data_IF_107296006135
#
_entry.id   IF_107296006135
#
_cell.length_a   1.000
_cell.length_b   1.000
_cell.length_c   1.000
_cell.angle_alpha   90.00
_cell.angle_beta   90.00
_cell.angle_gamma   90.00
#
_symmetry.space_group_name_H-M   'P 1'
#
loop_
_entity.id
_entity.type
_entity.pdbx_description
1 polymer ?
#
# COMPACT_ATOMS: atom_id res chain seq x y z
N UNK A 1 19.41 -40.50 29.23
CA UNK A 1 17.60 -39.50 29.34
C UNK A 1 17.69 -38.05 28.21
N UNK A 2 17.01 -37.97 27.30
CA UNK A 2 17.20 -36.38 26.38
C UNK A 2 16.68 -35.84 27.09
N UNK A 3 17.37 -34.40 27.94
CA UNK A 3 16.72 -33.33 28.39
C UNK A 3 16.75 -32.14 27.55
N UNK A 4 15.57 -31.67 27.55
CA UNK A 4 14.97 -30.31 27.42
C UNK A 4 16.01 -29.12 27.59
N UNK A 5 17.04 -28.15 27.26
CA UNK A 5 17.51 -26.97 27.58
C UNK A 5 16.02 -25.97 27.98
N UNK A 6 16.07 -25.25 29.18
CA UNK A 6 15.34 -24.36 29.32
C UNK A 6 15.91 -23.12 29.48
N UNK A 7 15.56 -22.74 28.46
CA UNK A 7 16.50 -21.38 27.10
C UNK A 7 15.95 -22.04 25.84
N UNK A 8 17.76 -20.92 25.15
CA UNK A 8 18.11 -21.58 23.92
C UNK A 8 18.21 -23.25 23.66
N UNK A 9 17.73 -23.76 23.12
CA UNK A 9 17.55 -25.29 23.03
C UNK A 9 19.53 -25.47 22.12
N UNK A 10 20.08 -24.35 21.37
CA UNK A 10 21.14 -24.47 21.29
C UNK A 10 22.90 -24.17 22.32
N UNK A 11 21.93 -23.79 23.22
CA UNK A 11 22.91 -23.82 24.73
C UNK A 11 22.68 -25.12 25.35
N UNK A 12 22.36 -26.25 25.02
CA UNK A 12 22.50 -27.25 25.31
C UNK A 12 23.47 -27.94 26.05
N UNK A 13 24.05 -28.50 26.80
CA UNK A 13 25.52 -28.82 27.46
C UNK A 13 25.94 -30.31 26.84
N UNK A 14 25.22 -31.18 26.11
CA UNK A 14 25.46 -32.17 25.82
C UNK A 14 26.32 -32.39 24.51
N UNK A 15 25.54 -31.10 24.07
CA UNK A 15 25.98 -30.87 21.92
C UNK A 15 26.91 -29.52 22.45
N UNK A 16 26.94 -28.64 23.26
CA UNK A 16 28.14 -27.23 23.43
C UNK A 16 28.29 -26.96 24.84
N UNK A 17 29.45 -28.05 25.39
CA UNK A 17 29.81 -27.95 26.65
C UNK A 17 30.05 -26.63 27.65
N UNK A 18 30.74 -26.10 26.61
CA UNK A 18 31.21 -24.62 26.74
C UNK A 18 30.24 -23.21 26.99
N UNK A 19 28.85 -24.08 27.14
CA UNK A 19 27.78 -23.10 27.19
C UNK A 19 27.10 -23.55 28.57
N UNK A 20 27.62 -23.93 29.45
CA UNK A 20 27.44 -24.50 30.67
C UNK A 20 27.57 -22.57 31.58
N UNK A 21 28.23 -21.87 32.12
CA UNK A 21 28.45 -20.49 32.77
C UNK A 21 27.16 -19.56 32.02
N UNK A 22 26.83 -20.13 30.53
CA UNK A 22 25.89 -18.82 29.87
C UNK A 22 24.39 -18.82 30.74
N UNK A 23 24.37 -17.37 31.17
CA UNK A 23 22.73 -17.26 31.27
C UNK A 23 22.17 -17.58 29.79
N UNK A 24 20.74 -18.30 30.97
CA UNK A 24 19.85 -18.49 29.15
C UNK A 24 18.72 -17.31 29.03
N UNK A 25 19.37 -15.96 29.10
CA UNK A 25 18.06 -14.92 28.63
C UNK A 25 16.88 -15.06 29.43
N UNK A 26 16.64 -14.15 27.78
CA UNK A 26 15.16 -13.93 28.30
C UNK A 26 13.98 -15.17 28.22
N UNK A 27 14.53 -16.49 27.37
CA UNK A 27 13.75 -17.50 27.43
C UNK A 27 14.41 -18.53 28.76
N UNK A 28 14.81 -18.45 29.25
CA UNK A 28 15.10 -19.15 30.69
C UNK A 28 14.25 -18.17 31.89
N UNK A 29 14.62 -19.58 33.14
CA UNK A 29 14.39 -18.49 34.34
C UNK A 29 15.32 -17.33 34.78
N UNK A 30 14.98 -16.93 35.82
CA UNK A 30 15.37 -15.00 35.78
C UNK A 30 16.89 -15.79 36.85
N UNK A 31 17.74 -15.21 36.81
CA UNK A 31 19.00 -15.83 37.05
C UNK A 31 19.47 -14.64 38.35
N UNK A 32 19.63 -15.36 39.70
CA UNK A 32 20.34 -14.32 40.79
C UNK A 32 21.66 -14.54 41.13
N UNK A 33 22.26 -13.69 41.29
CA UNK A 33 23.85 -13.28 41.18
C UNK A 33 23.75 -12.50 42.39
N UNK A 34 25.22 -12.95 43.15
CA UNK A 34 26.03 -12.14 44.12
C UNK A 34 26.97 -11.18 43.56
N UNK A 35 26.59 -9.99 43.20
CA UNK A 35 27.99 -8.92 42.52
C UNK A 35 28.29 -8.08 43.43
N UNK A 36 27.85 -8.10 44.31
CA UNK A 36 28.27 -7.19 46.07
C UNK A 36 28.67 -7.64 47.66
N UNK A 37 29.01 -7.68 47.99
CA UNK A 37 29.40 -7.73 48.97
C UNK A 37 29.88 -6.59 50.01
N UNK A 38 28.81 -6.11 50.82
CA UNK A 38 28.82 -4.72 51.26
C UNK A 38 30.25 -4.54 52.03
N UNK A 39 31.03 -3.66 51.78
CA UNK A 39 32.77 -3.23 51.73
C UNK A 39 32.17 -1.71 52.81
N UNK A 40 33.14 -2.21 54.22
CA UNK A 40 32.64 -0.74 55.05
C UNK A 40 32.66 0.91 54.36
N UNK A 41 33.07 0.63 53.32
CA UNK A 41 34.01 2.18 53.14
C UNK A 41 33.26 2.78 51.68
N UNK A 42 32.12 2.96 51.75
CA UNK A 42 30.81 3.31 50.45
C UNK A 42 29.53 3.40 50.76
N UNK A 43 29.16 4.00 50.50
CA UNK A 43 27.43 4.97 50.44
C UNK A 43 26.68 4.42 49.86
N UNK A 44 26.91 2.82 49.80
CA UNK A 44 26.13 1.78 48.98
C UNK A 44 25.19 0.74 50.25
N UNK A 45 25.90 0.80 51.09
CA UNK A 45 25.27 0.19 52.39
C UNK A 45 23.70 -0.61 52.31
N UNK A 46 22.55 0.35 51.93
CA UNK A 46 21.61 0.02 51.66
C UNK A 46 20.81 -0.34 50.65
N UNK A 47 21.33 -0.25 49.25
CA UNK A 47 21.22 -0.98 48.19
C UNK A 47 21.70 -2.41 48.35
N UNK A 48 22.49 -2.84 48.82
CA UNK A 48 23.38 -3.82 49.03
C UNK A 48 22.19 -5.13 49.53
N UNK A 49 21.66 -4.67 50.99
CA UNK A 49 21.30 -4.99 51.92
C UNK A 49 19.96 -5.60 51.34
N UNK A 50 19.64 -5.04 50.80
CA UNK A 50 17.72 -4.84 49.86
C UNK A 50 17.97 -6.02 48.81
N UNK A 51 19.23 -6.17 48.15
CA UNK A 51 19.61 -7.31 47.00
C UNK A 51 20.25 -8.35 47.64
N UNK A 52 20.86 -8.56 48.21
CA UNK A 52 21.42 -9.54 48.89
C UNK A 52 20.34 -10.51 49.93
N UNK A 53 19.20 -9.42 50.77
CA UNK A 53 17.93 -10.32 51.16
C UNK A 53 17.37 -10.80 49.70
N UNK A 54 16.98 -10.32 48.52
CA UNK A 54 16.28 -10.55 47.69
C UNK A 54 16.92 -12.28 47.24
N UNK A 55 18.37 -12.63 47.47
CA UNK A 55 19.25 -13.42 47.01
C UNK A 55 18.98 -14.63 47.83
N UNK A 56 18.83 -14.22 49.15
CA UNK A 56 18.79 -15.44 50.69
C UNK A 56 17.22 -15.60 50.04
N UNK A 57 16.45 -14.85 49.81
CA UNK A 57 14.90 -15.10 49.66
C UNK A 57 15.01 -16.63 48.31
N UNK A 58 15.68 -15.99 47.22
CA UNK A 58 15.89 -16.55 45.80
C UNK A 58 16.44 -18.18 46.15
N UNK A 59 17.23 -18.00 46.91
CA UNK A 59 18.00 -19.26 47.94
C UNK A 59 17.08 -19.96 48.38
N UNK A 60 16.56 -19.69 49.30
CA UNK A 60 15.54 -20.37 49.94
C UNK A 60 14.50 -21.09 48.67
N UNK A 61 13.65 -20.19 48.47
CA UNK A 61 13.05 -20.95 47.26
C UNK A 61 13.44 -22.04 46.48
N UNK A 62 14.65 -21.57 45.59
CA UNK A 62 15.45 -22.67 45.14
C UNK A 62 15.40 -24.15 45.57
N UNK A 63 15.84 -24.11 47.23
CA UNK A 63 16.58 -25.03 47.67
C UNK A 63 15.22 -26.21 48.05
N UNK A 64 14.53 -25.02 48.79
CA UNK A 64 13.01 -25.69 49.47
C UNK A 64 12.04 -25.43 48.64
N UNK A 65 12.06 -25.04 47.52
CA UNK A 65 10.71 -25.09 46.02
C UNK A 65 9.77 -23.51 46.68
N UNK A 66 9.82 -23.78 48.50
CA UNK A 66 8.88 -22.41 48.56
C UNK A 66 9.36 -21.45 49.62
N UNK A 67 9.18 -20.79 50.23
CA UNK A 67 9.51 -19.68 51.38
C UNK A 67 9.36 -20.69 52.74
N UNK A 68 10.34 -20.30 53.47
CA UNK A 68 10.53 -21.39 54.71
C UNK A 68 9.57 -20.75 56.19
N UNK A 69 9.13 -21.62 56.55
CA UNK A 69 8.27 -21.36 58.01
C UNK A 69 8.93 -20.14 59.23
N UNK A 70 8.62 -19.83 60.12
CA UNK A 70 9.14 -19.16 61.14
C UNK A 70 10.32 -20.38 61.96
N UNK A 71 11.09 -20.16 62.27
CA UNK A 71 12.15 -20.89 62.88
C UNK A 71 12.66 -21.81 62.10
N UNK A 72 12.55 -22.06 60.77
CA UNK A 72 13.35 -23.17 59.86
C UNK A 72 14.12 -22.57 59.42
N UNK A 73 14.47 -20.86 59.20
CA UNK A 73 14.91 -20.48 58.53
C UNK A 73 16.67 -20.45 59.27
N UNK A 74 17.53 -20.12 58.66
CA UNK A 74 19.25 -20.58 59.19
C UNK A 74 19.89 -18.86 59.54
N UNK A 75 19.44 -18.67 60.54
CA UNK A 75 19.74 -17.03 60.73
C UNK A 75 20.70 -16.56 60.76
N UNK A 76 21.73 -17.67 61.11
CA UNK A 76 23.33 -17.82 61.66
C UNK A 76 23.86 -18.03 60.05
N UNK A 77 23.37 -18.80 59.22
CA UNK A 77 23.96 -18.77 58.15
C UNK A 77 24.16 -17.16 57.07
N UNK A 78 23.02 -16.67 57.28
CA UNK A 78 22.02 -15.63 56.75
C UNK A 78 23.31 -14.49 56.56
N UNK A 79 23.44 -14.22 58.37
CA UNK A 79 24.37 -13.32 58.49
C UNK A 79 25.37 -13.82 58.19
N UNK A 80 26.01 -14.70 58.39
CA UNK A 80 27.65 -14.78 57.69
C UNK A 80 27.54 -14.53 56.07
N UNK A 81 26.63 -15.10 55.45
CA UNK A 81 26.53 -14.65 53.81
C UNK A 81 26.34 -13.15 54.12
N UNK A 82 25.38 -12.30 54.65
CA UNK A 82 25.48 -10.78 54.75
C UNK A 82 27.25 -10.25 55.07
N UNK A 83 27.81 -10.38 55.96
CA UNK A 83 28.46 -10.26 56.51
C UNK A 83 29.75 -10.84 55.24
N UNK A 84 29.50 -11.55 54.49
CA UNK A 84 30.64 -11.92 53.26
C UNK A 84 31.45 -13.41 53.89
N UNK A 85 31.35 -13.71 55.08
CA UNK A 85 32.39 -14.65 55.95
C UNK A 85 31.69 -16.20 55.09
N UNK A 86 30.62 -16.36 54.20
CA UNK A 86 30.91 -17.67 53.50
C UNK A 86 30.09 -17.38 51.89
N UNK A 87 30.54 -18.04 50.94
CA UNK A 87 30.04 -17.46 49.89
C UNK A 87 28.50 -18.34 49.07
N UNK A 88 28.16 -17.89 47.93
CA UNK A 88 26.57 -18.23 48.18
C UNK A 88 26.29 -19.95 48.16
N UNK A 89 27.58 -20.46 47.25
CA UNK A 89 27.78 -21.75 47.42
C UNK A 89 27.61 -22.33 48.71
N UNK A 90 28.55 -22.17 49.61
CA UNK A 90 28.45 -22.20 51.00
C UNK A 90 27.11 -21.94 51.85
N UNK A 91 26.68 -21.22 51.61
CA UNK A 91 25.35 -20.57 51.72
C UNK A 91 24.33 -22.14 51.72
N UNK A 92 24.21 -22.39 50.00
CA UNK A 92 23.48 -23.50 49.97
C UNK A 92 23.79 -24.51 50.49
N UNK A 93 24.81 -25.02 50.50
CA UNK A 93 25.59 -26.05 51.12
C UNK A 93 24.77 -26.00 52.75
N UNK A 94 24.69 -24.99 53.37
CA UNK A 94 24.18 -24.87 54.77
C UNK A 94 22.96 -25.14 54.57
N UNK A 95 22.20 -24.69 53.61
CA UNK A 95 20.33 -24.62 53.08
C UNK A 95 20.62 -26.46 53.08
N UNK A 96 20.84 -26.73 52.52
CA UNK A 96 20.94 -28.40 51.79
C UNK A 96 21.03 -29.58 53.11
N UNK A 97 22.02 -29.30 53.70
CA UNK A 97 22.87 -29.82 54.97
C UNK A 97 21.59 -29.19 56.43
N UNK A 98 20.56 -28.47 56.47
CA UNK A 98 19.68 -27.92 57.24
C UNK A 98 19.00 -29.31 57.77
N UNK A 99 18.48 -29.86 58.90
CA UNK A 99 17.81 -30.57 59.66
C UNK A 99 16.13 -30.43 59.23
N UNK A 100 15.63 -29.07 58.58
CA UNK A 100 14.59 -28.71 58.06
C UNK A 100 14.57 -29.72 56.51
N UNK A 101 15.22 -29.63 55.86
CA UNK A 101 15.36 -29.58 54.41
C UNK A 101 15.65 -31.32 54.64
N UNK A 102 16.72 -31.88 55.44
CA UNK A 102 16.51 -33.56 55.47
C UNK A 102 15.15 -33.93 55.79
N UNK A 103 14.75 -33.50 57.20
CA UNK A 103 13.23 -34.41 57.26
C UNK A 103 12.71 -34.25 56.03
N UNK A 104 12.47 -32.74 55.28
CA UNK A 104 11.35 -32.65 53.90
C UNK A 104 11.87 -33.59 53.01
N UNK A 105 12.87 -33.92 52.37
CA UNK A 105 13.19 -34.79 51.31
C UNK A 105 13.94 -35.52 50.99
N UNK A 106 14.65 -36.10 52.54
CA UNK A 106 15.72 -37.49 52.70
C UNK A 106 14.57 -38.36 53.85
N UNK A 107 14.05 -37.64 54.54
CA UNK A 107 13.67 -38.93 55.71
C UNK A 107 12.06 -39.16 55.30
N UNK A 108 11.26 -38.52 54.32
CA UNK A 108 9.94 -38.76 54.11
C UNK A 108 10.41 -39.43 52.61
N UNK A 109 10.79 -39.41 51.83
CA UNK A 109 10.73 -40.12 50.66
C UNK A 109 11.91 -41.49 50.32
N UNK A 110 11.76 -41.98 49.41
CA UNK A 110 12.10 -43.15 49.21
C UNK A 110 13.73 -42.86 48.78
N UNK A 111 14.90 -43.75 49.31
CA UNK A 111 16.37 -42.61 49.06
C UNK A 111 16.37 -42.19 47.48
N UNK A 112 16.28 -43.55 46.88
CA UNK A 112 16.65 -42.50 45.00
C UNK A 112 15.79 -41.73 44.62
N UNK A 113 13.93 -41.61 45.33
CA UNK A 113 13.56 -39.86 45.04
C UNK A 113 14.29 -39.21 45.52
N UNK A 114 14.48 -39.09 46.77
CA UNK A 114 15.53 -38.26 47.66
C UNK A 114 16.65 -37.95 46.40
N UNK A 115 17.20 -38.50 46.32
CA UNK A 115 18.46 -38.07 45.29
C UNK A 115 18.14 -37.37 44.02
N UNK A 116 17.12 -37.54 43.26
CA UNK A 116 16.59 -37.17 42.12
C UNK A 116 15.89 -35.74 42.22
N UNK A 117 15.26 -35.99 43.68
CA UNK A 117 14.78 -34.71 43.80
C UNK A 117 15.70 -33.59 44.02
N UNK A 118 16.66 -34.14 45.03
CA UNK A 118 18.03 -33.14 45.69
C UNK A 118 18.80 -32.96 44.11
N UNK A 119 19.13 -33.92 43.32
CA UNK A 119 20.37 -33.29 42.46
C UNK A 119 19.50 -32.45 41.40
N UNK A 120 18.04 -32.59 41.09
CA UNK A 120 17.51 -31.15 40.25
C UNK A 120 17.45 -29.91 41.29
N UNK A 121 17.35 -29.79 42.45
CA UNK A 121 18.04 -28.97 42.87
C UNK A 121 19.15 -28.08 43.36
N UNK A 122 19.78 -29.07 43.43
CA UNK A 122 21.21 -28.11 43.80
C UNK A 122 21.65 -27.89 42.07
N UNK A 123 21.56 -28.82 41.45
CA UNK A 123 22.27 -28.55 39.71
C UNK A 123 21.44 -28.53 38.89
N UNK A 124 19.99 -27.85 38.94
CA UNK A 124 18.90 -27.49 38.13
C UNK A 124 18.41 -28.56 37.26
N UNK A 125 19.03 -29.70 37.12
CA UNK A 125 18.82 -31.31 35.94
C UNK A 125 18.33 -32.31 36.72
N UNK A 126 17.59 -33.25 35.78
CA UNK A 126 17.40 -34.44 36.44
C UNK A 126 18.85 -35.26 35.82
N UNK A 127 18.95 -36.45 36.67
CA UNK A 127 20.03 -37.50 36.29
C UNK A 127 19.42 -37.81 34.72
N UNK A 128 20.74 -37.89 34.38
CA UNK A 128 21.17 -38.31 32.80
C UNK A 128 21.00 -39.76 32.41
N UNK A 129 20.99 -40.75 33.68
CA UNK A 129 21.03 -42.43 33.43
C UNK A 129 21.45 -43.40 34.77
N UNK A 130 21.63 -44.12 34.36
CA UNK A 130 21.68 -44.94 35.61
C UNK A 130 23.36 -45.16 36.46
N UNK A 131 24.15 -44.90 35.46
CA UNK A 131 25.38 -44.57 36.29
C UNK A 131 25.32 -43.29 37.12
N UNK A 132 25.30 -42.52 36.83
CA UNK A 132 24.95 -41.21 38.03
C UNK A 132 23.95 -41.59 38.76
N UNK A 133 23.06 -42.17 38.79
CA UNK A 133 22.27 -42.83 39.73
C UNK A 133 22.79 -43.62 40.81
N UNK A 134 23.58 -44.74 40.45
CA UNK A 134 23.97 -45.50 41.23
C UNK A 134 25.21 -45.43 41.91
N UNK A 135 26.22 -44.38 40.88
CA UNK A 135 26.89 -43.23 41.70
C UNK A 135 26.29 -42.91 43.29
N UNK A 136 25.62 -42.21 42.70
CA UNK A 136 24.86 -41.44 44.06
C UNK A 136 24.24 -42.64 44.99
N UNK A 137 23.87 -43.52 44.57
CA UNK A 137 23.52 -44.79 45.79
C UNK A 137 24.44 -45.04 46.30
N UNK A 138 25.19 -45.77 45.79
CA UNK A 138 26.38 -45.58 46.68
C UNK A 138 27.37 -45.26 47.50
N UNK A 139 27.11 -43.57 46.84
CA UNK A 139 27.41 -43.20 48.18
C UNK A 139 26.57 -42.43 49.36
N UNK A 140 25.18 -42.91 49.10
CA UNK A 140 24.18 -42.66 49.79
C UNK A 140 24.57 -43.97 51.31
N UNK A 141 24.42 -45.15 50.35
CA UNK A 141 24.97 -46.37 51.01
C UNK A 141 25.54 -46.22 52.12
N UNK A 142 26.98 -46.14 51.45
CA UNK A 142 28.37 -45.64 52.42
C UNK A 142 28.51 -44.84 53.47
N UNK A 143 28.20 -43.48 53.13
CA UNK A 143 28.63 -42.28 53.49
C UNK A 143 27.45 -41.43 54.16
N UNK A 144 25.97 -41.55 53.38
CA UNK A 144 24.96 -41.19 53.90
C UNK A 144 24.76 -39.30 53.12
N UNK A 145 23.25 -39.10 53.89
CA UNK A 145 22.98 -37.75 53.40
C UNK A 145 24.05 -36.37 53.17
N UNK A 146 24.81 -36.17 54.14
CA UNK A 146 25.70 -35.48 53.93
C UNK A 146 26.87 -35.43 52.72
N UNK A 147 27.29 -36.47 52.89
CA UNK A 147 28.09 -36.20 52.14
C UNK A 147 27.77 -36.59 50.57
N UNK A 148 26.49 -37.10 50.23
CA UNK A 148 25.48 -36.47 48.53
C UNK A 148 25.54 -35.03 48.38
N UNK A 149 25.49 -34.23 49.71
CA UNK A 149 25.14 -33.15 49.11
C UNK A 149 26.54 -32.49 48.65
N UNK A 150 27.73 -32.56 49.89
CA UNK A 150 29.11 -32.37 49.56
C UNK A 150 29.37 -32.33 48.21
N UNK A 151 29.22 -33.83 47.74
CA UNK A 151 29.77 -34.01 46.58
C UNK A 151 28.90 -33.60 45.25
N UNK A 152 27.51 -33.15 45.56
CA UNK A 152 26.79 -32.80 44.81
C UNK A 152 27.55 -31.15 44.12
N UNK A 153 27.93 -30.11 45.28
CA UNK A 153 28.12 -28.70 45.62
C UNK A 153 29.37 -28.47 44.91
N UNK A 154 30.11 -29.87 45.16
CA UNK A 154 31.73 -30.06 44.99
C UNK A 154 32.08 -30.30 43.35
N UNK A 155 30.83 -30.61 42.89
CA UNK A 155 31.11 -30.88 41.54
C UNK A 155 31.73 -29.81 40.66
N UNK A 156 32.24 -30.23 39.41
CA UNK A 156 32.69 -29.92 38.70
C UNK A 156 31.52 -29.17 37.47
N UNK A 157 30.69 -29.51 37.86
CA UNK A 157 29.37 -28.98 37.21
C UNK A 157 28.91 -28.01 37.45
N UNK A 158 28.66 -27.99 38.86
CA UNK A 158 28.14 -27.05 39.84
C UNK A 158 29.18 -25.87 40.01
N UNK A 159 30.32 -26.00 39.70
CA UNK A 159 31.43 -24.90 39.80
C UNK A 159 31.40 -24.06 38.59
N UNK A 160 30.74 -25.22 36.85
CA UNK A 160 31.28 -24.52 36.03
C UNK A 160 29.40 -23.53 35.70
N UNK A 161 29.18 -24.10 36.31
CA UNK A 161 27.36 -23.59 35.81
C UNK A 161 26.88 -22.82 36.57
N UNK A 162 27.45 -22.26 38.03
CA UNK A 162 26.87 -21.29 39.33
C UNK A 162 27.96 -20.96 40.27
N UNK A 163 28.94 -21.21 39.94
CA UNK A 163 30.13 -20.96 40.48
C UNK A 163 29.92 -20.73 42.31
N UNK A 164 30.53 -19.72 42.44
CA UNK A 164 30.27 -19.47 44.22
C UNK A 164 29.18 -18.26 44.58
N UNK A 165 28.71 -17.33 43.44
CA UNK A 165 27.75 -16.63 43.32
C UNK A 165 26.78 -16.39 42.98
N UNK A 166 26.03 -17.52 41.86
CA UNK A 166 24.79 -17.50 41.34
C UNK A 166 24.15 -18.71 42.38
N UNK A 167 22.78 -18.27 42.28
CA UNK A 167 21.65 -19.13 42.71
C UNK A 167 21.75 -20.37 41.66
N UNK A 168 21.43 -21.00 42.49
CA UNK A 168 20.64 -22.59 41.02
C UNK A 168 19.88 -22.20 40.75
N UNK A 169 19.55 -22.40 39.53
CA UNK A 169 18.01 -22.44 38.68
C UNK A 169 18.03 -23.86 38.11
N UNK A 170 16.74 -23.96 37.30
CA UNK A 170 16.39 -25.00 36.18
C UNK A 170 16.92 -24.78 35.23
N UNK A 171 17.89 -25.53 34.76
CA UNK A 171 18.55 -25.66 33.71
C UNK A 171 18.12 -26.60 32.79
N UNK A 172 17.31 -27.96 33.34
CA UNK A 172 16.88 -28.58 32.16
C UNK A 172 15.38 -29.36 32.24
N UNK A 173 14.10 -29.22 31.48
CA UNK A 173 13.36 -30.11 31.76
C UNK A 173 13.33 -31.25 31.02
N UNK A 174 12.52 -32.35 31.41
CA UNK A 174 11.62 -33.43 30.86
C UNK A 174 10.77 -33.12 29.54
N UNK A 175 10.73 -34.27 28.44
CA UNK A 175 9.79 -33.55 27.31
C UNK A 175 8.79 -33.75 28.19
N UNK A 176 8.10 -34.54 28.93
CA UNK A 176 6.81 -34.19 29.68
C UNK A 176 6.66 -33.28 30.69
N UNK A 177 7.20 -32.84 31.12
CA UNK A 177 7.77 -31.39 31.74
C UNK A 177 7.49 -30.08 31.38
N UNK A 178 8.06 -30.20 29.92
CA UNK A 178 8.06 -29.15 28.56
C UNK A 178 6.71 -28.87 28.28
N UNK A 179 5.90 -30.64 27.63
CA UNK A 179 4.59 -30.30 27.37
C UNK A 179 3.63 -30.06 28.35
N UNK A 180 3.44 -30.00 29.59
CA UNK A 180 2.63 -29.61 30.77
C UNK A 180 2.74 -27.91 30.32
N UNK A 181 3.74 -27.38 30.24
CA UNK A 181 4.49 -26.03 30.07
C UNK A 181 3.61 -25.42 28.95
N UNK A 182 3.29 -25.78 27.90
CA UNK A 182 3.93 -25.52 26.78
C UNK A 182 2.78 -25.67 25.43
N UNK A 183 1.55 -26.71 26.00
CA UNK A 183 0.89 -27.40 24.70
C UNK A 183 -0.77 -26.90 25.75
N UNK A 184 -0.75 -25.42 26.56
CA UNK A 184 -2.11 -24.97 26.88
C UNK A 184 -2.63 -23.74 26.15
N UNK A 185 -4.03 -23.62 25.58
CA UNK A 185 -4.74 -23.59 24.71
C UNK A 185 -4.03 -21.64 24.88
N UNK A 186 -3.93 -21.33 26.24
CA UNK A 186 -3.33 -19.68 25.96
C UNK A 186 -1.79 -19.90 25.19
N UNK A 187 -0.92 -20.48 25.33
CA UNK A 187 0.00 -20.84 24.82
C UNK A 187 0.17 -20.91 23.83
N UNK A 188 -0.26 -22.04 22.85
CA UNK A 188 -0.29 -22.37 21.69
C UNK A 188 -0.92 -21.31 20.47
N UNK A 189 -1.64 -20.23 21.21
CA UNK A 189 -1.95 -18.34 20.00
C UNK A 189 -0.56 -17.46 19.42
N UNK A 190 0.10 -17.89 21.28
CA UNK A 190 1.43 -17.28 20.89
C UNK A 190 2.46 -17.91 20.36
N UNK A 191 2.84 -19.35 20.27
CA UNK A 191 3.41 -19.96 19.51
C UNK A 191 3.37 -20.18 18.44
N UNK A 192 2.48 -19.69 17.19
CA UNK A 192 2.59 -20.04 16.20
C UNK A 192 1.89 -21.36 15.63
N UNK A 193 1.70 -22.24 16.43
CA UNK A 193 1.63 -23.62 16.62
C UNK A 193 0.51 -23.67 15.71
N UNK A 194 -0.37 -22.44 15.66
CA UNK A 194 -2.10 -22.61 14.65
C UNK A 194 -1.42 -21.97 13.37
N UNK A 195 -1.71 -23.38 12.33
CA UNK A 195 -1.21 -22.89 11.17
C UNK A 195 -3.00 -21.03 10.92
N UNK A 196 -1.81 -19.86 11.08
CA UNK A 196 -2.24 -18.75 10.43
C UNK A 196 -2.79 -18.73 9.39
N UNK A 197 -3.78 -19.24 8.92
CA UNK A 197 -5.11 -19.02 7.54
C UNK A 197 -4.29 -17.55 7.68
N UNK A 198 -3.67 -17.00 6.74
CA UNK A 198 -3.02 -16.00 5.98
C UNK A 198 -4.53 -15.82 5.22
N UNK A 199 -5.73 -14.95 5.53
CA UNK A 199 -6.66 -14.53 4.92
C UNK A 199 -6.43 -14.23 3.75
N UNK A 200 -6.31 -15.41 2.30
CA UNK A 200 -6.40 -14.95 0.88
C UNK A 200 -6.86 -14.16 0.27
N UNK A 201 -6.98 -12.96 0.11
CA UNK A 201 -7.58 -12.03 -0.51
C UNK A 201 -8.03 -13.01 -1.88
N UNK A 202 -9.49 -12.41 -1.90
CA UNK A 202 -10.51 -13.14 -2.85
C UNK A 202 -10.20 -13.09 -4.35
N UNK A 203 -9.51 -14.16 -5.05
CA UNK A 203 -9.32 -13.68 -6.49
C UNK A 203 -10.48 -12.67 -7.49
N UNK A 204 -11.65 -12.40 -7.39
CA UNK A 204 -12.40 -11.31 -7.35
C UNK A 204 -11.69 -9.95 -7.72
N UNK A 205 -10.90 -9.76 -5.76
CA UNK A 205 -10.68 -8.63 -5.69
C UNK A 205 -9.42 -8.07 -6.51
N UNK A 206 -8.69 -9.49 -6.39
CA UNK A 206 -6.94 -9.01 -6.93
C UNK A 206 -7.58 -8.99 -8.55
N UNK A 207 -8.50 -9.63 -9.38
CA UNK A 207 -9.06 -9.33 -10.80
C UNK A 207 -8.94 -7.52 -10.96
N UNK A 208 -9.95 -6.90 -9.69
CA UNK A 208 -10.54 -5.74 -9.93
C UNK A 208 -9.95 -4.70 -9.27
N UNK A 209 -8.95 -5.39 -8.52
CA UNK A 209 -7.81 -4.07 -8.06
C UNK A 209 -6.63 -3.45 -8.97
N UNK A 210 -6.68 -2.30 -9.43
CA UNK A 210 -5.23 -1.82 -10.10
C UNK A 210 -3.85 -1.87 -9.28
N UNK A 211 -3.46 -2.73 -10.55
CA UNK A 211 -1.94 -2.91 -9.61
C UNK A 211 -0.79 -2.22 -9.21
N UNK A 212 -1.02 -1.17 -9.50
CA UNK A 212 -0.29 -0.28 -8.73
C UNK A 212 -0.85 1.31 -7.97
N UNK A 213 -0.36 1.72 -7.07
CA UNK A 213 -1.01 3.17 -7.01
C UNK A 213 -0.21 3.88 -7.89
N UNK A 214 -0.46 4.42 -8.75
CA UNK A 214 -0.63 5.74 -9.67
C UNK A 214 -0.21 6.93 -9.22
N UNK A 215 0.82 7.54 -9.93
CA UNK A 215 1.26 8.89 -9.52
C UNK A 215 0.09 10.01 -10.35
N UNK A 216 0.55 10.91 -9.91
CA UNK A 216 -1.01 12.32 -10.65
C UNK A 216 -0.55 12.69 -11.80
N UNK A 217 0.56 12.32 -12.69
CA UNK A 217 0.88 12.25 -14.31
C UNK A 217 0.17 11.26 -14.74
N UNK A 218 0.33 10.07 -14.44
CA UNK A 218 -0.52 8.62 -14.86
C UNK A 218 -2.02 8.72 -15.11
N UNK A 219 -2.07 9.27 -13.77
CA UNK A 219 -3.79 9.71 -13.74
C UNK A 219 -3.90 10.44 -14.77
N UNK A 220 -3.70 11.45 -15.00
CA UNK A 220 -3.81 12.78 -15.95
C UNK A 220 -3.99 12.19 -17.04
N UNK A 221 -3.15 11.34 -17.27
CA UNK A 221 -2.87 10.74 -18.86
C UNK A 221 -3.80 9.73 -19.13
N UNK A 222 -4.16 9.55 -18.02
CA UNK A 222 -5.49 8.45 -18.32
C UNK A 222 -7.22 9.65 -18.17
N UNK A 223 -6.69 10.16 -17.70
CA UNK A 223 -8.06 10.83 -17.41
C UNK A 223 -8.22 11.56 -18.65
N UNK A 224 -7.32 11.78 -19.66
CA UNK A 224 -7.33 12.07 -20.88
C UNK A 224 -7.28 11.73 -21.96
N UNK A 225 -7.61 10.68 -21.81
CA UNK A 225 -7.79 9.55 -23.06
C UNK A 225 -8.84 9.34 -23.55
N UNK A 226 -8.49 9.14 -24.64
CA UNK A 226 -10.27 8.93 -25.76
C UNK A 226 -10.28 10.49 -26.52
N UNK A 227 -11.04 10.58 -27.53
CA UNK A 227 -12.00 12.03 -27.73
C UNK A 227 -12.33 13.16 -26.72
N UNK A 228 -12.00 14.49 -26.83
CA UNK A 228 -12.35 14.97 -25.98
C UNK A 228 -13.89 15.28 -25.87
N UNK A 229 -14.09 15.20 -24.27
CA UNK A 229 -15.77 15.60 -24.16
C UNK A 229 -16.44 16.83 -24.39
N UNK A 230 -15.55 17.45 -24.95
CA UNK A 230 -16.08 18.24 -26.07
C UNK A 230 -17.32 17.87 -27.01
N UNK A 231 -17.09 16.35 -27.41
CA UNK A 231 -18.04 16.05 -27.98
C UNK A 231 -19.74 15.66 -26.97
N UNK A 232 -19.49 15.66 -26.27
CA UNK A 232 -20.64 15.14 -24.59
C UNK A 232 -21.14 16.32 -24.35
N UNK A 233 -20.12 17.57 -24.28
CA UNK A 233 -20.94 18.62 -23.92
C UNK A 233 -20.77 20.06 -24.50
N UNK A 234 -21.46 19.92 -25.89
CA UNK A 234 -21.54 20.86 -26.60
C UNK A 234 -23.07 20.98 -27.00
N UNK A 235 -23.70 22.38 -26.77
CA UNK A 235 -25.08 22.48 -26.72
C UNK A 235 -25.33 22.50 -28.31
N UNK A 236 -26.49 22.08 -28.99
CA UNK A 236 -27.34 21.86 -29.93
C UNK A 236 -28.29 23.21 -30.15
N UNK A 237 -28.30 23.96 -30.78
CA UNK A 237 -29.47 24.72 -30.92
C UNK A 237 -30.43 24.77 -32.16
N UNK A 238 -31.97 24.33 -31.83
CA UNK A 238 -32.84 23.96 -32.78
C UNK A 238 -34.21 25.11 -32.51
N UNK A 239 -34.03 25.55 -33.83
CA UNK A 239 -35.25 26.34 -33.80
C UNK A 239 -36.86 25.58 -33.79
N UNK A 240 -37.12 25.04 -32.96
CA UNK A 240 -38.57 25.09 -32.89
C UNK A 240 -39.57 25.46 -32.75
N UNK A 241 -39.87 26.56 -32.19
CA UNK A 241 -40.80 27.09 -31.69
C UNK A 241 -40.65 28.63 -32.00
N UNK A 242 -41.25 29.45 -32.58
CA UNK A 242 -41.35 30.97 -33.00
C UNK A 242 -41.96 32.29 -32.20
N UNK A 243 -42.71 31.43 -30.93
CA UNK A 243 -43.92 32.01 -30.07
C UNK A 243 -42.31 33.11 -29.13
N UNK A 244 -41.36 31.90 -28.68
CA UNK A 244 -40.21 32.13 -27.54
C UNK A 244 -39.55 33.27 -28.27
N UNK A 245 -39.80 34.34 -28.10
CA UNK A 245 -38.94 35.78 -28.88
C UNK A 245 -37.61 35.44 -28.36
N UNK A 246 -37.54 35.30 -26.98
CA UNK A 246 -35.99 35.18 -26.26
C UNK A 246 -35.09 33.68 -26.49
N UNK A 247 -35.69 32.98 -26.89
CA UNK A 247 -35.35 31.86 -27.66
C UNK A 247 -34.75 31.89 -29.16
N UNK A 248 -35.29 32.89 -29.75
CA UNK A 248 -34.80 33.02 -31.10
C UNK A 248 -33.80 33.92 -31.16
N UNK A 249 -34.13 35.02 -29.88
CA UNK A 249 -32.44 35.49 -30.24
C UNK A 249 -31.33 34.97 -29.62
N UNK A 250 -31.52 34.25 -28.97
CA UNK A 250 -30.39 33.27 -28.38
C UNK A 250 -30.07 32.31 -29.16
N UNK A 251 -31.09 32.16 -30.43
CA UNK A 251 -30.42 30.61 -31.69
C UNK A 251 -29.75 31.97 -32.48
N UNK A 252 -30.20 32.85 -33.00
CA UNK A 252 -29.79 34.07 -33.76
C UNK A 252 -28.50 34.56 -33.43
N UNK A 253 -28.00 34.35 -31.75
CA UNK A 253 -26.60 34.82 -31.47
C UNK A 253 -25.92 33.59 -32.08
N UNK A 254 -26.22 32.29 -31.64
CA UNK A 254 -25.82 31.26 -31.48
C UNK A 254 -25.34 31.08 -33.15
N UNK A 255 -25.96 31.50 -34.27
CA UNK A 255 -25.54 31.10 -35.88
C UNK A 255 -24.79 32.61 -35.73
N UNK A 256 -24.74 33.69 -35.09
CA UNK A 256 -23.72 34.65 -35.43
C UNK A 256 -22.04 33.76 -35.16
N UNK A 257 -22.45 33.26 -33.72
CA UNK A 257 -21.03 32.72 -33.13
C UNK A 257 -20.59 32.04 -34.04
N UNK A 258 -21.53 30.78 -34.54
CA UNK A 258 -21.13 29.60 -35.48
C UNK A 258 -20.56 30.35 -36.46
N UNK A 259 -21.35 31.01 -37.25
CA UNK A 259 -20.82 31.44 -38.76
C UNK A 259 -19.35 32.92 -38.94
N UNK A 260 -19.30 33.38 -37.60
CA UNK A 260 -18.49 34.35 -37.71
C UNK A 260 -17.49 34.20 -36.57
N UNK A 261 -17.59 32.81 -36.21
CA UNK A 261 -16.36 32.60 -34.79
C UNK A 261 -16.50 33.12 -33.59
N UNK A 262 -17.19 34.41 -33.44
CA UNK A 262 -17.33 35.20 -32.67
C UNK A 262 -18.64 36.30 -32.36
N UNK A 263 -18.79 36.73 -31.25
CA UNK A 263 -20.12 37.24 -31.46
C UNK A 263 -19.83 39.03 -32.05
N UNK A 264 -21.01 39.30 -33.12
CA UNK A 264 -21.01 40.88 -33.64
C UNK A 264 -21.51 42.16 -32.82
N UNK A 265 -21.09 42.76 -32.89
CA UNK A 265 -21.14 44.35 -31.93
C UNK A 265 -22.61 44.14 -32.45
N UNK A 266 -23.51 44.95 -31.71
CA UNK A 266 -24.96 45.43 -31.78
C UNK A 266 -25.07 46.26 -33.14
N UNK A 267 -23.84 47.39 -33.05
CA UNK A 267 -24.35 47.58 -34.55
C UNK A 267 -24.27 47.89 -35.64
N UNK A 268 -23.17 46.51 -35.76
CA UNK A 268 -23.03 46.01 -37.01
C UNK A 268 -24.15 45.18 -37.45
N UNK A 269 -24.90 44.06 -36.13
CA UNK A 269 -26.01 43.33 -36.27
C UNK A 269 -27.08 44.50 -37.11
N UNK A 270 -27.34 45.51 -36.71
CA UNK A 270 -28.50 46.08 -36.90
C UNK A 270 -28.32 47.13 -38.11
N UNK A 271 -27.50 47.04 -38.21
CA UNK A 271 -27.08 48.03 -39.98
C UNK A 271 -27.14 46.80 -40.93
N UNK A 272 -26.72 45.47 -41.31
CA UNK A 272 -26.93 44.49 -41.94
C UNK A 272 -27.95 43.54 -42.31
N UNK A 273 -28.28 42.74 -40.61
CA UNK A 273 -28.98 41.89 -40.62
C UNK A 273 -30.64 41.98 -39.92
N UNK A 274 -30.53 43.38 -39.62
CA UNK A 274 -31.98 43.65 -38.89
C UNK A 274 -33.19 42.76 -40.16
N UNK A 275 -33.24 42.86 -40.82
CA UNK A 275 -33.59 42.17 -42.63
C UNK A 275 -33.71 40.69 -42.12
N UNK A 276 -33.21 40.06 -41.83
CA UNK A 276 -32.72 38.20 -41.77
C UNK A 276 -33.46 38.63 -40.57
N UNK A 277 -33.20 38.78 -39.33
CA UNK A 277 -34.00 38.56 -38.24
C UNK A 277 -35.05 39.04 -38.26
N UNK A 278 -35.74 39.95 -38.40
CA UNK A 278 -37.48 39.88 -38.70
C UNK A 278 -37.69 39.09 -39.84
N UNK A 279 -37.19 38.83 -40.24
CA UNK A 279 -37.91 37.61 -41.35
C UNK A 279 -38.30 36.05 -41.00
N UNK A 280 -36.67 36.02 -39.71
CA UNK A 280 -36.07 34.58 -39.34
C UNK A 280 -37.80 34.86 -38.04
N UNK A 281 -37.91 36.17 -37.45
CA UNK A 281 -38.85 36.08 -36.36
C UNK A 281 -40.33 36.08 -36.65
N UNK A 282 -40.66 36.29 -38.14
CA UNK A 282 -41.65 36.28 -38.73
C UNK A 282 -42.15 35.04 -38.89
N UNK A 283 -41.02 33.91 -38.99
CA UNK A 283 -41.43 32.24 -39.63
C UNK A 283 -41.03 32.60 -41.34
N UNK A 284 -40.86 33.46 -42.05
CA UNK A 284 -40.82 33.91 -43.44
C UNK A 284 -39.41 33.02 -43.93
N UNK A 285 -38.58 32.85 -43.08
CA UNK A 285 -37.50 31.70 -43.57
C UNK A 285 -37.23 30.88 -42.67
N UNK A 286 -36.58 29.93 -42.47
CA UNK A 286 -35.82 28.95 -41.85
C UNK A 286 -34.59 29.06 -41.41
N UNK A 287 -33.94 28.12 -40.41
CA UNK A 287 -33.07 28.51 -40.27
C UNK A 287 -31.90 28.15 -41.08
N UNK A 288 -31.47 27.32 -41.93
CA UNK A 288 -31.23 27.23 -42.85
C UNK A 288 -30.73 28.51 -44.28
N UNK A 289 -32.18 29.28 -44.44
CA UNK A 289 -32.35 30.11 -45.48
C UNK A 289 -31.45 31.51 -44.29
N UNK A 290 -31.77 30.97 -42.89
CA UNK A 290 -31.10 32.54 -42.05
C UNK A 290 -29.58 31.65 -42.14
N UNK A 291 -29.03 30.88 -42.41
CA UNK A 291 -27.62 30.87 -42.91
C UNK A 291 -26.80 30.93 -43.64
N UNK A 292 -27.69 30.46 -44.57
CA UNK A 292 -27.42 30.96 -46.06
C UNK A 292 -27.63 32.50 -46.25
N UNK A 293 -28.27 33.12 -46.20
CA UNK A 293 -28.28 34.81 -45.79
C UNK A 293 -27.01 35.63 -45.01
N UNK A 294 -26.79 34.87 -44.11
CA UNK A 294 -25.21 35.51 -43.09
C UNK A 294 -24.19 35.02 -43.83
N UNK A 295 -24.40 33.77 -44.71
CA UNK A 295 -23.05 33.56 -45.18
C UNK A 295 -22.69 34.19 -46.83
N UNK A 296 -23.88 34.59 -47.32
CA UNK A 296 -23.99 35.63 -48.70
C UNK A 296 -23.81 37.01 -48.48
N UNK A 297 -23.96 37.12 -47.12
CA UNK A 297 -23.43 38.60 -46.42
C UNK A 297 -21.93 39.31 -47.25
N UNK A 298 -21.90 40.52 -47.21
CA UNK A 298 -20.50 41.27 -47.46
C UNK A 298 -19.93 41.35 -46.42
N UNK A 299 -19.92 41.23 -45.15
CA UNK A 299 -19.52 41.12 -43.80
C UNK A 299 -19.14 39.69 -43.53
N UNK A 300 -19.34 38.66 -43.77
CA UNK A 300 -18.77 37.37 -44.45
C UNK A 300 -17.74 37.53 -45.30
N UNK A 301 -17.97 38.00 -46.29
CA UNK A 301 -17.21 38.64 -47.70
C UNK A 301 -15.69 39.37 -47.41
N UNK A 302 -15.92 40.34 -46.60
CA UNK A 302 -15.00 41.09 -45.74
C UNK A 302 -13.86 40.05 -44.88
N UNK A 303 -14.87 39.16 -43.95
CA UNK A 303 -13.70 38.45 -42.85
C UNK A 303 -13.31 37.27 -43.21
N UNK A 304 -13.68 36.18 -44.33
CA UNK A 304 -13.55 34.73 -44.56
C UNK A 304 -13.38 34.74 -46.25
N UNK A 305 -13.69 35.38 -46.64
CA UNK A 305 -13.41 35.43 -48.20
C UNK A 305 -12.21 36.26 -48.96
N UNK A 306 -12.23 37.38 -48.67
CA UNK A 306 -11.30 38.60 -49.09
C UNK A 306 -9.62 38.53 -48.75
N UNK A 307 -9.57 38.07 -47.58
CA UNK A 307 -8.02 37.90 -46.94
C UNK A 307 -7.16 36.75 -47.55
N UNK A 308 -8.19 35.36 -47.54
CA UNK A 308 -7.51 33.99 -47.83
C UNK A 308 -7.91 33.50 -49.20
N UNK A 309 -6.39 33.11 -49.50
CA UNK A 309 -6.81 31.89 -50.64
C UNK A 309 -8.11 31.01 -50.79
N UNK A 310 -8.77 30.57 -51.68
CA UNK A 310 -9.98 29.78 -52.18
C UNK A 310 -9.31 27.92 -51.40
N UNK A 311 -8.46 28.03 -51.30
CA UNK A 311 -8.15 26.70 -49.88
C UNK A 311 -8.82 27.18 -48.91
N UNK A 312 -8.17 28.04 -47.99
CA UNK A 312 -8.16 28.49 -46.66
C UNK A 312 -9.92 28.88 -46.53
N UNK A 313 -10.41 29.52 -48.02
CA UNK A 313 -11.90 30.01 -47.94
C UNK A 313 -12.67 28.36 -47.76
N UNK A 314 -12.50 27.15 -48.34
CA UNK A 314 -12.98 26.26 -48.72
C UNK A 314 -12.75 25.48 -47.37
N UNK A 315 -11.72 25.29 -46.65
CA UNK A 315 -11.56 24.78 -45.16
C UNK A 315 -12.28 25.62 -44.45
N UNK A 316 -12.22 27.10 -44.40
CA UNK A 316 -13.58 27.67 -43.33
C UNK A 316 -14.74 27.87 -43.55
N UNK A 317 -15.29 27.19 -44.78
CA UNK A 317 -16.75 27.08 -45.02
C UNK A 317 -17.36 26.00 -44.82
N UNK A 318 -16.17 24.81 -44.84
CA UNK A 318 -17.06 23.08 -45.06
C UNK A 318 -16.45 23.41 -43.13
N UNK A 319 -15.77 24.20 -42.43
CA UNK A 319 -15.73 24.51 -40.85
C UNK A 319 -17.49 25.08 -40.33
N UNK A 320 -17.59 26.28 -40.85
CA UNK A 320 -18.76 26.71 -40.48
C UNK A 320 -19.76 26.64 -40.93
N UNK A 321 -20.22 25.70 -41.82
CA UNK A 321 -21.59 25.46 -42.76
C UNK A 321 -21.78 23.78 -42.32
N UNK A 322 -20.76 22.81 -42.58
CA UNK A 322 -20.79 21.45 -42.03
C UNK A 322 -19.87 21.10 -40.89
N UNK A 323 -19.61 21.75 -39.87
CA UNK A 323 -19.21 21.25 -38.99
C UNK A 323 -17.97 20.71 -38.86
N UNK A 324 -17.06 20.58 -40.23
CA UNK A 324 -16.01 19.58 -40.41
C UNK A 324 -15.16 19.99 -41.27
N UNK A 325 -13.90 19.62 -41.30
CA UNK A 325 -12.54 19.69 -42.79
C UNK A 325 -13.03 18.99 -43.81
N UNK A 326 -12.71 19.55 -44.78
CA UNK A 326 -12.78 18.80 -46.20
C UNK A 326 -12.20 17.40 -46.49
N UNK A 327 -12.89 16.39 -46.66
CA UNK A 327 -13.18 15.10 -46.48
C UNK A 327 -11.37 14.55 -47.50
N UNK A 328 -11.79 14.71 -48.64
CA UNK A 328 -10.55 14.78 -49.71
C UNK A 328 -10.60 15.20 -50.73
N UNK A 329 -9.91 14.87 -51.84
CA UNK A 329 -8.82 16.24 -53.02
C UNK A 329 -10.25 15.98 -54.25
N UNK A 330 -11.39 15.46 -54.26
CA UNK A 330 -12.39 15.67 -55.31
C UNK A 330 -13.00 16.76 -54.33
N UNK A 331 -13.51 16.28 -53.19
CA UNK A 331 -14.45 17.68 -52.62
C UNK A 331 -13.74 19.01 -52.36
N UNK A 332 -12.12 19.14 -52.71
CA UNK A 332 -11.86 19.83 -52.88
C UNK A 332 -11.53 21.20 -53.66
N UNK A 333 -11.39 20.32 -54.69
CA UNK A 333 -11.66 20.06 -56.45
C UNK A 333 -12.66 20.73 -57.01
N UNK A 334 -13.70 19.90 -56.22
CA UNK A 334 -15.55 20.78 -56.49
C UNK A 334 -15.81 22.01 -55.82
N UNK A 335 -15.25 22.15 -55.19
CA UNK A 335 -15.59 23.50 -54.47
C UNK A 335 -14.92 24.74 -55.03
N UNK A 336 -13.31 24.72 -55.42
CA UNK A 336 -12.53 25.14 -55.93
C UNK A 336 -12.96 25.94 -57.83
N UNK A 337 -13.83 24.96 -58.18
CA UNK A 337 -14.32 25.17 -59.18
C UNK A 337 -15.36 25.73 -58.96
N UNK A 338 -16.06 25.30 -58.11
CA UNK A 338 -17.76 26.23 -57.89
C UNK A 338 -17.11 27.87 -57.33
N UNK A 339 -16.13 27.80 -56.57
CA UNK A 339 -15.28 29.52 -56.45
C UNK A 339 -15.26 30.05 -57.43
N UNK A 340 -14.48 29.26 -58.84
CA UNK A 340 -14.01 30.26 -59.32
C UNK A 340 -15.09 30.22 -60.66
N UNK A 341 -16.10 29.89 -60.39
CA UNK A 341 -17.41 29.75 -61.53
C UNK A 341 -18.26 30.57 -61.30
N UNK A 342 -18.90 30.56 -59.66
CA UNK A 342 -19.61 30.77 -59.07
C UNK A 342 -19.89 32.32 -57.95
N UNK A 343 -18.49 32.19 -57.24
CA UNK A 343 -18.17 33.15 -56.44
C UNK A 343 -18.53 32.55 -55.58
N UNK A 344 -18.74 33.31 -54.32
CA UNK A 344 -18.78 33.03 -52.78
C UNK A 344 -20.07 32.70 -52.73
N UNK A 345 -21.37 33.20 -52.88
CA UNK A 345 -22.82 33.07 -53.17
C UNK A 345 -23.02 31.50 -53.62
N UNK A 346 -22.68 31.47 -54.66
CA UNK A 346 -22.79 30.13 -55.04
C UNK A 346 -22.29 29.14 -54.40
N UNK A 347 -21.01 28.88 -53.81
CA UNK A 347 -20.41 27.80 -53.05
C UNK A 347 -21.54 27.93 -51.41
N UNK A 348 -21.53 28.71 -50.69
CA UNK A 348 -22.44 28.59 -49.52
C UNK A 348 -23.94 28.41 -49.88
N UNK A 349 -24.27 28.18 -51.21
CA UNK A 349 -25.63 27.75 -51.27
C UNK A 349 -25.31 26.03 -51.66
N UNK A 350 -24.48 25.57 -52.54
CA UNK A 350 -23.88 24.86 -52.47
C UNK A 350 -23.38 23.36 -51.52
N UNK A 351 -22.86 24.32 -50.82
CA UNK A 351 -22.85 23.39 -49.14
C UNK A 351 -23.88 23.64 -48.35
N UNK A 352 -25.22 24.19 -48.55
CA UNK A 352 -26.45 24.32 -47.08
C UNK A 352 -27.47 23.38 -48.06
N UNK A 353 -27.07 23.05 -49.39
CA UNK A 353 -27.88 22.08 -50.57
C UNK A 353 -27.46 20.58 -50.58
N UNK A 354 -26.44 21.05 -49.87
CA UNK A 354 -26.18 18.95 -49.31
C UNK A 354 -27.05 17.93 -48.88
N UNK A 355 -27.11 16.79 -49.17
CA UNK A 355 -27.85 16.01 -48.69
C UNK A 355 -27.19 15.74 -46.97
N UNK A 356 -25.77 16.07 -47.10
CA UNK A 356 -25.16 16.10 -45.60
C UNK A 356 -25.85 16.70 -44.55
N UNK A 357 -25.87 18.38 -44.88
CA UNK A 357 -26.45 19.24 -44.56
C UNK A 357 -28.44 19.63 -43.81
N UNK A 358 -28.49 18.75 -44.79
CA UNK A 358 -30.06 17.80 -44.50
C UNK A 358 -30.19 17.06 -43.27
N UNK A 359 -29.96 15.90 -42.98
CA UNK A 359 -29.14 15.15 -42.88
C UNK A 359 -28.83 15.38 -41.68
N UNK A 360 -27.79 16.49 -41.08
CA UNK A 360 -27.25 16.35 -39.51
C UNK A 360 -28.06 18.41 -38.95
N UNK A 361 -28.49 18.73 -39.46
CA UNK A 361 -28.96 20.05 -39.31
C UNK A 361 -30.51 20.29 -39.80
N UNK A 362 -30.95 19.72 -40.84
CA UNK A 362 -31.84 19.77 -41.92
C UNK A 362 -32.64 21.51 -41.58
N UNK A 363 -33.54 21.76 -41.40
CA UNK A 363 -33.65 23.33 -41.39
C UNK A 363 -33.85 24.07 -40.56
N UNK A 364 -33.74 23.26 -39.24
CA UNK A 364 -34.35 24.29 -38.01
C UNK A 364 -32.71 24.57 -36.85
N UNK A 365 -31.66 23.30 -37.23
CA UNK A 365 -30.86 23.36 -36.51
C UNK A 365 -29.71 24.16 -36.55
N UNK A 366 -28.66 25.13 -35.93
CA UNK A 366 -27.71 25.86 -36.44
C UNK A 366 -26.46 24.82 -36.02
N UNK A 367 -25.66 24.77 -37.38
CA UNK A 367 -24.37 24.11 -37.63
C UNK A 367 -23.98 24.50 -36.43
N UNK A 368 -23.05 23.05 -35.85
CA UNK A 368 -22.23 22.84 -34.97
C UNK A 368 -20.90 22.24 -35.08
N UNK A 369 -20.43 21.96 -34.56
CA UNK A 369 -18.49 21.32 -34.63
C UNK A 369 -19.16 19.57 -34.31
N UNK A 370 -18.58 19.27 -35.60
CA UNK A 370 -19.03 17.64 -35.68
C UNK A 370 -17.50 16.64 -35.45
N UNK A 371 -17.51 15.52 -34.65
CA UNK A 371 -16.72 15.06 -34.65
C UNK A 371 -16.53 13.38 -35.57
N UNK A 372 -16.28 13.53 -36.62
CA UNK A 372 -16.44 12.54 -37.97
C UNK A 372 -15.17 11.44 -37.49
N UNK A 373 -16.25 10.69 -37.78
CA UNK A 373 -14.72 9.19 -37.49
C UNK A 373 -14.49 8.73 -38.42
N UNK A 374 -14.86 8.88 -40.18
CA UNK A 374 -15.06 8.48 -41.01
C UNK A 374 -15.25 9.54 -42.00
N UNK A 375 -14.35 9.83 -43.27
CA UNK A 375 -12.91 8.99 -43.32
C UNK A 375 -11.44 9.76 -42.51
N UNK A 376 -10.52 8.78 -42.18
CA UNK A 376 -9.49 8.32 -41.51
C UNK A 376 -9.03 10.17 -40.71
N UNK A 377 -9.17 10.82 -42.08
CA UNK A 377 -8.40 11.97 -41.74
C UNK A 377 -9.33 13.17 -41.36
N UNK A 378 -10.11 12.82 -42.02
CA UNK A 378 -11.41 13.94 -41.23
C UNK A 378 -11.09 14.65 -39.53
N UNK A 379 -10.86 13.44 -38.99
CA UNK A 379 -11.05 13.44 -37.69
C UNK A 379 -10.16 14.65 -37.02
N UNK A 380 -8.74 14.40 -37.21
CA UNK A 380 -7.40 15.38 -36.84
C UNK A 380 -7.45 16.06 -37.68
N UNK A 381 -7.90 16.37 -38.99
CA UNK A 381 -7.89 17.68 -39.42
C UNK A 381 -9.22 18.53 -38.73
N UNK A 382 -10.46 17.98 -38.70
CA UNK A 382 -11.04 18.79 -37.88
C UNK A 382 -10.69 19.09 -36.29
N UNK A 383 -10.17 18.44 -35.88
CA UNK A 383 -9.68 18.92 -34.61
C UNK A 383 -8.57 20.03 -34.76
N UNK A 384 -7.48 20.28 -35.29
CA UNK A 384 -6.84 21.20 -35.78
C UNK A 384 -7.39 22.19 -36.38
N UNK A 385 -8.97 22.10 -36.88
CA UNK A 385 -9.02 23.34 -37.65
C UNK A 385 -10.01 24.10 -36.34
N UNK A 386 -10.47 23.14 -35.19
CA UNK A 386 -11.40 24.06 -34.00
C UNK A 386 -10.27 24.28 -33.20
N UNK A 387 -9.29 23.69 -32.64
CA UNK A 387 -8.46 23.95 -32.31
C UNK A 387 -7.72 25.46 -31.96
N UNK A 388 -7.58 25.85 -33.66
CA UNK A 388 -7.11 27.31 -34.03
C UNK A 388 -8.32 28.29 -33.82
N UNK A 389 -7.43 29.26 -33.38
CA UNK A 389 -8.33 30.25 -33.23
C UNK A 389 -8.13 31.74 -34.31
N UNK A 390 -9.38 32.30 -34.03
CA UNK A 390 -9.46 33.90 -35.17
C UNK A 390 -8.05 33.67 -35.51
N UNK A 391 -7.79 34.06 -36.60
CA UNK A 391 -6.42 34.31 -37.14
C UNK A 391 -5.04 34.75 -36.06
N UNK A 392 -5.20 33.08 -35.51
CA UNK A 392 -3.65 32.68 -35.04
C UNK A 392 -2.61 32.26 -35.83
N UNK A 393 -2.87 32.06 -37.04
CA UNK A 393 -1.82 32.02 -38.42
C UNK A 393 -2.70 32.02 -39.61
N UNK A 394 -2.00 32.27 -40.58
CA UNK A 394 -2.30 32.67 -41.80
C UNK A 394 -2.36 31.03 -42.30
N UNK A 395 -1.43 30.37 -42.13
CA UNK A 395 -1.35 28.47 -42.74
C UNK A 395 -3.20 27.94 -42.89
N UNK A 396 -2.92 27.28 -43.83
CA UNK A 396 -3.80 26.61 -44.95
C UNK A 396 -3.36 25.13 -44.19
N UNK A 397 -4.62 24.57 -42.86
CA UNK A 397 -4.36 22.87 -42.52
C UNK A 397 -4.80 21.99 -43.05
N UNK A 398 -5.41 22.27 -43.94
CA UNK A 398 -5.48 21.11 -45.38
C UNK A 398 -5.55 21.74 -46.80
N UNK A 399 -3.91 21.77 -46.83
CA UNK A 399 -4.10 22.59 -48.45
C UNK A 399 -4.26 21.84 -49.34
N UNK A 400 -3.71 20.48 -49.71
CA UNK A 400 -4.17 19.13 -50.38
C UNK A 400 -4.08 17.90 -50.41
N UNK A 401 -4.63 16.86 -50.11
CA UNK A 401 -4.77 15.82 -50.13
C UNK A 401 -3.39 15.10 -50.99
N UNK A 402 -2.06 14.40 -50.52
CA UNK A 402 -1.19 13.80 -50.82
C UNK A 402 -1.76 12.74 -52.14
N UNK A 403 -0.56 13.22 -53.62
CA UNK A 403 -1.98 12.13 -54.97
C UNK A 403 -1.74 10.58 -54.03
N UNK A 404 -2.67 10.13 -54.70
CA UNK A 404 -3.04 8.52 -54.50
C UNK A 404 -2.07 8.13 -55.44
N UNK A 405 -1.28 7.01 -55.29
CA UNK A 405 -0.73 6.64 -56.49
C UNK A 405 -1.29 5.65 -57.12
N UNK A 406 -1.95 5.69 -58.48
CA UNK A 406 -2.62 5.27 -59.03
C UNK A 406 -2.05 3.86 -59.47
N UNK A 407 -2.54 2.36 -59.21
CA UNK A 407 -2.08 1.31 -59.66
C UNK A 407 -2.30 0.90 -60.87
N UNK A 408 -1.70 1.82 -61.68
CA UNK A 408 -1.91 1.67 -63.49
C UNK A 408 -0.10 1.44 -63.73
N UNK A 409 0.69 1.02 -63.16
CA UNK A 409 2.35 0.96 -63.99
C UNK A 409 2.72 0.20 -63.41
N UNK A 410 2.39 -1.18 -63.34
CA UNK A 410 3.52 -2.56 -63.97
C UNK A 410 2.85 -3.59 -64.91
N UNK A 411 2.22 -3.26 -65.88
CA UNK A 411 2.58 -4.19 -67.02
C UNK A 411 3.63 -3.43 -68.22
N UNK A 412 4.75 -3.35 -67.65
CA UNK A 412 5.77 -3.23 -68.89
C UNK A 412 7.38 -3.86 -68.28
N UNK A 413 7.13 -4.92 -68.47
CA UNK A 413 9.06 -5.85 -68.66
C UNK A 413 8.65 -7.04 -68.24
#
# INVERSE_FOLDING_TARGET
RILIRRGAGIDSQVSNPAARPKAPGSLGPKVFKLDQIPSPQGTSVKFAESSTQTIIRAAYRQVFGRDVYAGQELKVAEIRLENGDICLRDFIRALAKSEAFRKTYWSSLYVMKAVEYIHRRLLGRPTYGRQETNAYFDICAKQGFYALVDMLIDSSEYTESFGDDTVPYERYVTPAGQSQRSFRSGTVGATGVKPVAKPAVPRFVELGTAGAERGDIEVTKRVGQGVNLRRVQSKIFKLTSLYDKANIKLITQAAYRQIFERDISPYVVKTEFTSLESKLGNGEINMKEFIEGLGCSDLYQREFYAPYPNTKVIELGTKHFLGRAPLNQLEIRKYNQILATQGIRGFIQTMVETPEYAEFFGEDTVPYRRFPTLPAANFPNTERLYQQLTRQSDDVVVPSFAPSVSAVASIDT
#
